data_IF_369033468223
#
_entry.id   IF_369033468223
#
_cell.length_a   1.000
_cell.length_b   1.000
_cell.length_c   1.000
_cell.angle_alpha   90.00
_cell.angle_beta   90.00
_cell.angle_gamma   90.00
#
_symmetry.space_group_name_H-M   'P 1'
#
loop_
_entity.id
_entity.type
_entity.pdbx_description
1 polymer ?
#
# COMPACT_ATOMS: atom_id res chain seq x y z
N UNK A 1 -26.03 9.46 25.80
CA UNK A 1 -24.57 9.35 24.64
C UNK A 1 -25.34 9.57 23.79
N UNK A 2 -25.22 11.01 23.44
CA UNK A 2 -25.06 11.75 21.99
C UNK A 2 -23.13 11.77 21.67
N UNK A 3 -23.02 10.19 20.83
CA UNK A 3 -21.99 10.52 20.16
C UNK A 3 -22.18 11.53 19.17
N UNK A 4 -21.98 12.86 19.06
CA UNK A 4 -22.22 13.79 18.20
C UNK A 4 -21.26 13.26 16.94
N UNK A 5 -22.56 12.97 15.84
CA UNK A 5 -21.97 12.79 14.59
C UNK A 5 -20.86 13.25 13.80
N UNK A 6 -20.55 14.73 14.35
CA UNK A 6 -19.23 15.08 13.95
C UNK A 6 -18.05 15.24 14.25
N UNK A 7 -18.48 14.78 15.69
CA UNK A 7 -17.08 14.20 15.95
C UNK A 7 -16.46 12.82 15.76
N UNK A 8 -17.70 11.55 15.19
CA UNK A 8 -17.19 10.58 14.65
C UNK A 8 -16.80 10.77 13.42
N UNK A 9 -17.12 11.35 12.45
CA UNK A 9 -16.69 11.66 11.20
C UNK A 9 -15.66 12.19 10.98
N UNK A 10 -15.14 13.66 12.01
CA UNK A 10 -13.48 13.88 12.46
C UNK A 10 -12.69 13.48 12.65
N UNK A 11 -13.41 12.13 14.04
CA UNK A 11 -12.64 11.26 13.92
C UNK A 11 -12.04 10.01 12.74
N UNK A 12 -13.54 9.62 11.81
CA UNK A 12 -12.79 8.67 11.18
C UNK A 12 -11.83 9.70 9.84
N UNK A 13 -11.95 10.68 9.51
CA UNK A 13 -11.22 11.55 8.68
C UNK A 13 -9.58 11.90 8.92
N UNK A 14 -9.45 11.92 10.93
CA UNK A 14 -7.93 12.10 11.09
C UNK A 14 -7.21 10.45 11.03
N UNK A 15 -7.92 9.38 11.40
CA UNK A 15 -7.04 8.00 11.54
C UNK A 15 -7.57 7.42 9.89
N UNK A 16 -7.79 7.86 8.73
CA UNK A 16 -7.63 8.18 7.80
C UNK A 16 -6.71 8.48 7.25
N UNK A 17 -6.38 9.96 7.24
CA UNK A 17 -5.52 10.52 7.13
C UNK A 17 -3.90 10.29 8.02
N UNK A 18 -4.40 9.37 9.13
CA UNK A 18 -2.66 9.24 9.82
C UNK A 18 -2.37 7.37 8.46
N UNK A 19 -3.58 6.78 8.41
CA UNK A 19 -3.46 5.46 7.97
C UNK A 19 -2.79 5.57 6.56
N UNK A 20 -2.98 6.82 5.26
CA UNK A 20 -2.45 7.22 4.40
C UNK A 20 -1.33 7.29 4.44
N UNK A 21 -0.78 8.25 5.30
CA UNK A 21 0.52 9.11 5.47
C UNK A 21 1.22 7.61 6.15
N UNK A 22 0.77 6.32 7.04
CA UNK A 22 1.83 5.83 7.17
C UNK A 22 2.15 4.81 5.79
N UNK A 23 0.89 4.66 4.90
CA UNK A 23 1.17 3.96 3.87
C UNK A 23 2.00 4.46 3.09
N UNK A 24 2.02 5.58 2.97
CA UNK A 24 2.59 6.28 1.78
C UNK A 24 4.54 6.30 2.10
N UNK A 25 4.82 5.99 3.45
CA UNK A 25 5.79 5.92 4.13
C UNK A 25 6.54 4.74 3.62
N UNK A 26 5.51 4.01 3.82
CA UNK A 26 5.84 2.34 4.04
C UNK A 26 6.18 1.79 2.52
N UNK A 27 5.25 2.39 1.65
CA UNK A 27 5.44 2.60 0.51
C UNK A 27 6.99 2.63 -0.70
N UNK A 28 6.83 4.42 -0.04
CA UNK A 28 8.52 4.37 -0.16
C UNK A 28 9.81 3.91 0.86
N UNK A 29 9.55 3.10 1.50
CA UNK A 29 10.66 2.17 2.20
C UNK A 29 11.19 1.17 1.12
N UNK A 30 12.05 1.09 1.27
CA UNK A 30 12.97 -0.43 0.69
C UNK A 30 12.74 -2.22 0.91
N UNK A 31 11.44 -2.19 1.40
CA UNK A 31 11.21 -2.96 2.15
C UNK A 31 9.46 -3.11 1.73
N UNK A 32 8.96 -2.42 0.97
CA UNK A 32 7.63 -2.59 0.40
C UNK A 32 7.84 -3.83 -0.49
N UNK A 33 8.70 -3.49 -1.19
CA UNK A 33 8.71 -4.72 -2.05
C UNK A 33 9.22 -6.36 -2.13
N UNK A 34 9.37 -5.71 -0.76
CA UNK A 34 9.82 -7.40 0.09
C UNK A 34 8.51 -8.12 0.70
N UNK A 35 7.64 -7.11 0.67
CA UNK A 35 5.82 -7.33 1.62
C UNK A 35 5.11 -8.22 0.20
N UNK A 36 5.40 -8.06 -1.23
CA UNK A 36 4.91 -8.53 -2.38
C UNK A 36 5.98 -9.57 -2.84
N UNK A 37 4.70 -10.63 -3.03
CA UNK A 37 5.37 -11.69 -3.61
C UNK A 37 5.58 -11.35 -5.06
N UNK A 38 7.08 -11.80 -5.95
CA UNK A 38 6.70 -11.65 -7.21
C UNK A 38 5.89 -11.93 -8.30
N UNK A 39 4.72 -12.70 -7.92
CA UNK A 39 3.62 -13.17 -8.20
C UNK A 39 2.46 -12.04 -8.43
N UNK A 40 3.11 -11.34 -7.06
CA UNK A 40 1.39 -10.39 -6.84
C UNK A 40 1.98 -9.47 -7.40
N UNK A 41 3.20 -8.75 -7.50
CA UNK A 41 3.66 -7.35 -8.36
C UNK A 41 3.05 -7.99 -10.16
N UNK A 42 3.32 -9.24 -10.34
CA UNK A 42 3.10 -9.74 -11.91
C UNK A 42 1.54 -9.19 -12.16
N UNK A 43 0.41 -9.81 -11.19
CA UNK A 43 -0.48 -9.79 -11.11
C UNK A 43 -1.31 -8.14 -11.60
N UNK A 44 -0.33 -7.50 -10.24
CA UNK A 44 -0.91 -6.20 -10.47
C UNK A 44 0.25 -5.08 -11.65
N UNK A 45 1.00 -6.07 -12.25
CA UNK A 45 1.08 -5.19 -13.58
C UNK A 45 0.03 -4.77 -14.69
N UNK A 46 -0.76 -6.12 -14.49
CA UNK A 46 -1.93 -6.33 -15.58
C UNK A 46 -2.91 -5.30 -15.55
N UNK A 47 -3.48 -5.16 -14.15
CA UNK A 47 -4.44 -4.29 -13.74
C UNK A 47 -3.84 -2.54 -13.82
N UNK A 48 -5.25 -1.78 -14.35
CA UNK A 48 -4.61 -0.37 -14.52
C UNK A 48 -5.16 0.68 -13.64
N UNK A 49 -4.11 1.29 -13.71
CA UNK A 49 -3.95 2.40 -12.29
C UNK A 49 -3.12 1.65 -11.22
N UNK A 50 -2.71 0.52 -11.33
CA UNK A 50 -1.95 -0.16 -10.21
C UNK A 50 -0.58 0.86 -9.93
N UNK A 51 -0.01 0.57 -8.88
CA UNK A 51 1.10 1.01 -8.91
C UNK A 51 2.27 0.25 -9.42
N UNK A 52 2.18 -0.73 -9.92
CA UNK A 52 2.91 -1.39 -10.99
C UNK A 52 2.28 -1.53 -12.17
N UNK A 53 1.63 -1.09 -12.23
CA UNK A 53 0.73 -0.84 -14.03
C UNK A 53 2.18 -0.56 -15.46
N UNK A 54 2.44 -1.44 -16.07
CA UNK A 54 3.42 -1.47 -17.19
C UNK A 54 4.48 -1.01 -16.94
N UNK A 55 4.77 -1.76 -15.42
CA UNK A 55 6.35 -1.69 -14.94
C UNK A 55 6.62 -3.57 -15.48
N UNK A 56 7.60 -3.85 -16.19
CA UNK A 56 8.39 -5.29 -16.04
C UNK A 56 9.12 -5.11 -15.10
N UNK A 57 8.04 -6.32 -14.17
CA UNK A 57 8.63 -6.69 -13.23
C UNK A 57 9.99 -7.52 -13.29
N UNK A 58 11.28 -6.92 -12.47
CA UNK A 58 12.41 -8.71 -12.92
C UNK A 58 12.40 -9.40 -11.61
N UNK A 59 12.09 -10.60 -11.35
CA UNK A 59 11.88 -11.56 -10.75
C UNK A 59 13.44 -11.38 -9.65
N UNK A 60 12.83 -11.18 -7.98
CA UNK A 60 14.19 -11.06 -7.41
C UNK A 60 14.76 -12.29 -6.91
N UNK A 61 16.03 -12.14 -7.90
CA UNK A 61 17.07 -13.59 -7.81
C UNK A 61 16.69 -14.34 -6.25
N UNK A 62 16.55 -15.43 -6.29
CA UNK A 62 16.57 -16.75 -5.21
C UNK A 62 17.83 -15.96 -4.21
N UNK A 63 17.82 -15.20 -3.01
CA UNK A 63 18.69 -14.92 -2.13
C UNK A 63 18.97 -16.54 -1.70
N UNK A 64 20.63 -16.76 -2.04
CA UNK A 64 20.78 -18.11 -1.74
C UNK A 64 20.64 -18.63 -0.26
N UNK A 65 20.14 -19.35 0.32
CA UNK A 65 19.65 -19.31 1.97
C UNK A 65 20.89 -19.94 2.35
#
# INVERSE_FOLDING_TARGET
MVNDPGDFNANVARFKAIADKKLARFRASAQYDDFLSDDAIDVFAKVEGSAYAGRPHKPRKPSAA
#
